data_IF_398731655199
#
_entry.id   IF_398731655199
#
_cell.length_a   1.000
_cell.length_b   1.000
_cell.length_c   1.000
_cell.angle_alpha   90.00
_cell.angle_beta   90.00
_cell.angle_gamma   90.00
#
_symmetry.space_group_name_H-M   'P 1'
#
loop_
_entity.id
_entity.type
_entity.pdbx_description
1 polymer ?
#
# COMPACT_ATOMS: atom_id res chain seq x y z
N UNK A 1 -12.56 -16.26 -9.33
CA UNK A 1 -12.77 -15.91 -7.84
C UNK A 1 -13.19 -13.86 -8.67
N UNK A 2 -13.72 -12.90 -7.50
CA UNK A 2 -14.00 -11.98 -8.41
C UNK A 2 -13.33 -11.23 -7.49
N UNK A 3 -12.90 -9.86 -8.13
CA UNK A 3 -11.69 -8.97 -7.41
C UNK A 3 -12.58 -7.53 -6.82
N UNK A 4 -12.03 -6.63 -6.33
CA UNK A 4 -13.23 -5.65 -5.89
C UNK A 4 -13.11 -4.67 -7.05
N UNK A 5 -14.24 -3.62 -6.92
CA UNK A 5 -13.93 -2.64 -8.11
C UNK A 5 -11.98 -1.94 -7.74
N UNK A 6 -12.13 -1.81 -6.81
CA UNK A 6 -10.89 -1.04 -6.11
C UNK A 6 -9.53 -1.79 -6.89
N UNK A 7 -9.53 -2.85 -6.75
CA UNK A 7 -8.82 -3.91 -7.44
C UNK A 7 -8.48 -3.40 -8.57
N UNK A 8 -9.28 -3.80 -9.23
CA UNK A 8 -9.75 -3.15 -11.05
C UNK A 8 -9.08 -2.22 -11.42
N UNK A 9 -9.64 -0.68 -10.44
CA UNK A 9 -9.45 0.45 -10.84
C UNK A 9 -7.89 0.81 -11.02
N UNK A 10 -6.85 -0.14 -9.47
CA UNK A 10 -5.56 0.49 -9.68
C UNK A 10 -4.50 -0.19 -10.57
N UNK A 11 -5.09 -1.65 -11.32
CA UNK A 11 -4.70 -2.54 -11.87
C UNK A 11 -4.80 -2.20 -13.14
N UNK A 12 -5.76 -1.24 -13.96
CA UNK A 12 -5.89 -0.49 -15.23
C UNK A 12 -4.95 0.29 -15.59
N UNK A 13 -4.24 1.09 -14.52
CA UNK A 13 -3.27 2.16 -15.00
C UNK A 13 -2.29 2.62 -14.37
N UNK A 14 -0.66 2.73 -14.84
CA UNK A 14 0.21 3.09 -13.96
C UNK A 14 -0.08 3.59 -12.61
N UNK A 15 0.78 3.18 -11.24
CA UNK A 15 0.19 3.87 -10.40
C UNK A 15 0.33 5.41 -10.03
N UNK A 16 1.77 5.63 -10.60
CA UNK A 16 1.84 7.19 -10.36
C UNK A 16 1.90 7.89 -8.70
N UNK A 17 1.44 8.59 -9.08
CA UNK A 17 1.23 9.21 -7.19
C UNK A 17 0.12 8.97 -6.50
N UNK A 18 -0.52 7.51 -6.86
CA UNK A 18 -1.60 7.17 -6.03
C UNK A 18 -1.43 7.06 -4.36
N UNK A 19 -2.44 7.86 -3.67
CA UNK A 19 -2.04 7.23 -2.18
C UNK A 19 -2.28 5.94 -2.01
N UNK A 20 -1.76 5.17 -0.87
CA UNK A 20 -1.48 4.27 -0.25
C UNK A 20 -3.05 3.15 -0.25
N UNK A 21 -4.11 4.47 0.05
CA UNK A 21 -5.07 4.11 0.33
C UNK A 21 -5.95 4.14 -0.71
N UNK A 22 -5.59 3.96 -2.32
CA UNK A 22 -6.27 3.35 -3.42
C UNK A 22 -5.45 1.63 -3.58
N UNK A 23 -4.62 1.06 -2.76
CA UNK A 23 -4.66 -0.31 -3.17
C UNK A 23 -5.71 -1.16 -2.27
N UNK A 24 -5.88 -2.21 -2.99
CA UNK A 24 -6.81 -3.20 -2.59
C UNK A 24 -6.29 -3.75 -0.95
N UNK A 25 -7.55 -4.10 -0.49
CA UNK A 25 -7.18 -4.47 0.84
C UNK A 25 -6.38 -3.35 2.07
N UNK A 26 -6.35 -2.31 1.77
CA UNK A 26 -6.23 -0.88 2.14
C UNK A 26 -6.71 0.26 2.43
N UNK A 27 -7.57 -0.10 3.35
CA UNK A 27 -9.21 1.20 3.59
C UNK A 27 -8.42 1.97 4.74
N UNK A 28 -9.22 3.39 4.98
CA UNK A 28 -9.03 4.82 5.62
C UNK A 28 -7.84 3.71 7.00
N UNK A 29 -8.23 2.85 7.96
CA UNK A 29 -7.84 2.87 8.81
C UNK A 29 -5.99 2.48 8.82
N UNK A 30 -6.00 1.69 7.93
CA UNK A 30 -4.81 0.98 7.23
C UNK A 30 -3.73 1.36 6.64
N UNK A 31 -4.57 2.97 5.85
CA UNK A 31 -3.56 3.52 4.87
C UNK A 31 -3.29 4.39 5.98
N UNK A 32 -4.32 5.26 7.00
CA UNK A 32 -3.58 6.41 8.06
C UNK A 32 -2.50 5.26 9.23
N UNK A 33 -2.36 4.37 9.25
CA UNK A 33 -1.22 3.28 9.74
C UNK A 33 0.06 3.72 9.24
N UNK A 34 -0.62 3.34 7.88
CA UNK A 34 0.68 2.91 6.95
C UNK A 34 1.50 4.75 6.73
N UNK A 35 0.83 5.41 6.92
CA UNK A 35 0.98 7.08 6.27
C UNK A 35 1.87 7.43 7.85
N UNK A 36 1.33 7.05 9.17
CA UNK A 36 2.42 7.35 10.40
C UNK A 36 3.14 6.47 10.38
N UNK A 37 3.43 5.28 9.91
CA UNK A 37 4.36 4.61 10.13
C UNK A 37 6.16 4.69 8.87
N UNK A 38 5.24 5.45 7.73
CA UNK A 38 6.36 5.71 6.77
C UNK A 38 6.79 7.07 6.59
N UNK A 39 6.16 7.85 7.86
CA UNK A 39 6.32 9.39 8.14
C UNK A 39 6.92 9.32 9.66
N UNK A 40 7.54 8.76 10.32
CA UNK A 40 8.33 8.79 11.73
C UNK A 40 8.23 10.65 12.20
N UNK A 41 7.93 10.77 13.40
CA UNK A 41 7.45 12.02 13.58
C UNK A 41 8.41 13.23 13.89
N UNK A 42 9.76 12.90 12.70
CA UNK A 42 10.78 13.19 12.96
C UNK A 42 11.10 15.23 12.27
N UNK A 43 9.50 14.87 11.93
CA UNK A 43 9.32 16.56 10.70
C UNK A 43 8.38 16.68 11.41
N UNK A 44 8.45 16.95 12.52
CA UNK A 44 7.41 18.37 13.76
C UNK A 44 8.06 19.79 12.62
N UNK A 45 7.55 20.50 11.70
CA UNK A 45 6.95 21.83 11.50
C UNK A 45 5.86 21.83 10.95
N UNK A 46 5.13 22.46 11.27
CA UNK A 46 3.45 22.71 11.83
C UNK A 46 3.21 23.62 10.00
N UNK A 47 4.05 23.64 9.26
CA UNK A 47 4.25 24.35 7.93
C UNK A 47 3.52 23.37 7.05
N UNK A 48 3.69 22.00 6.94
CA UNK A 48 3.99 21.66 6.01
C UNK A 48 3.00 20.01 6.20
N UNK A 49 1.85 20.38 7.16
CA UNK A 49 0.81 19.11 7.19
C UNK A 49 -0.14 18.63 6.26
N UNK A 50 0.19 19.89 5.07
CA UNK A 50 -0.78 19.64 3.34
C UNK A 50 -0.16 19.06 3.13
N UNK A 51 1.13 18.58 2.85
CA UNK A 51 1.93 17.75 1.83
C UNK A 51 2.53 16.43 2.07
N UNK A 52 2.43 16.34 3.84
CA UNK A 52 3.34 15.17 4.10
C UNK A 52 1.98 13.96 4.40
N UNK A 53 0.78 14.09 4.37
CA UNK A 53 0.20 12.95 4.64
C UNK A 53 -0.10 12.26 3.52
N UNK A 54 -0.10 11.97 2.22
CA UNK A 54 -0.03 11.32 1.53
C UNK A 54 1.34 10.16 1.42
N UNK A 55 1.07 8.61 2.01
CA UNK A 55 1.87 7.79 1.60
C UNK A 55 1.42 7.40 0.47
N UNK A 56 2.69 7.46 -0.49
CA UNK A 56 2.03 7.13 -2.07
C UNK A 56 2.26 5.41 -2.28
N UNK A 57 1.05 5.15 -3.14
CA UNK A 57 0.90 3.45 -2.85
C UNK A 57 2.35 3.21 -3.37
N UNK A 58 3.34 3.50 -4.53
CA UNK A 58 5.00 3.45 -4.63
C UNK A 58 5.64 3.19 -3.70
N UNK A 59 5.75 3.38 -2.51
CA UNK A 59 6.28 2.88 -1.18
C UNK A 59 6.01 1.29 -0.83
N UNK A 60 4.94 0.96 -0.82
CA UNK A 60 4.52 0.16 -0.21
C UNK A 60 5.14 -1.39 -1.81
N UNK A 61 4.50 -0.65 -2.96
CA UNK A 61 5.72 -1.42 -4.09
C UNK A 61 7.13 -1.25 -3.73
N UNK A 62 7.71 -0.81 -3.40
CA UNK A 62 9.03 -0.85 -3.24
C UNK A 62 9.10 -1.73 -2.22
N UNK A 63 8.69 -1.59 -0.83
CA UNK A 63 8.74 -3.05 0.36
C UNK A 63 8.80 -4.09 -0.20
N UNK A 64 7.06 -4.43 -1.23
CA UNK A 64 6.86 -5.67 -1.79
C UNK A 64 7.77 -6.32 -2.94
N UNK A 65 8.86 -5.66 -3.94
CA UNK A 65 9.74 -5.59 -4.44
C UNK A 65 11.38 -6.03 -3.52
N UNK A 66 11.49 -5.74 -2.62
CA UNK A 66 12.64 -5.38 -1.30
C UNK A 66 12.31 -7.33 -1.13
N UNK A 67 11.06 -7.11 -0.77
CA UNK A 67 10.41 -8.68 -0.47
C UNK A 67 10.36 -9.77 -1.57
N UNK A 68 10.77 -8.85 -2.98
CA UNK A 68 11.31 -10.18 -4.18
C UNK A 68 10.05 -11.00 -4.27
N UNK A 69 8.68 -10.02 -3.88
CA UNK A 69 7.25 -10.32 -4.23
C UNK A 69 6.98 -12.03 -3.90
N UNK A 70 7.50 -12.12 -2.69
CA UNK A 70 7.80 -12.54 -1.41
C UNK A 70 6.10 -12.96 -1.16
N UNK A 71 4.73 -13.81 -0.80
CA UNK A 71 3.59 -13.94 -0.62
C UNK A 71 3.83 -13.83 1.50
N UNK A 72 4.31 -14.29 1.84
CA UNK A 72 4.76 -14.91 2.82
C UNK A 72 5.11 -13.41 3.69
N UNK A 73 6.17 -13.55 3.15
CA UNK A 73 6.65 -12.21 3.55
C UNK A 73 6.21 -10.43 3.75
N UNK A 74 5.85 -10.32 2.75
CA UNK A 74 4.98 -9.12 2.74
C UNK A 74 4.01 -9.46 3.35
N UNK A 75 2.84 -10.40 3.49
CA UNK A 75 1.58 -10.44 3.97
C UNK A 75 2.50 -10.11 5.97
N UNK A 76 3.37 -10.74 6.24
CA UNK A 76 4.04 -10.69 7.68
C UNK A 76 3.86 -9.13 7.81
N UNK A 77 4.51 -7.97 7.12
CA UNK A 77 5.19 -6.72 7.28
C UNK A 77 4.07 -6.21 7.21
N UNK A 78 2.77 -6.24 6.06
CA UNK A 78 1.90 -5.56 6.06
C UNK A 78 0.96 -6.04 7.37
N UNK A 79 1.00 -7.01 7.79
CA UNK A 79 -0.28 -7.32 9.30
C UNK A 79 1.28 -6.70 10.38
N UNK A 80 2.20 -6.86 10.62
CA UNK A 80 3.20 -6.08 12.02
C UNK A 80 3.47 -4.73 11.14
N UNK A 81 3.06 -4.02 10.32
CA UNK A 81 3.06 -2.79 10.21
C UNK A 81 2.02 -1.97 10.38
N UNK A 82 0.92 -2.43 9.62
CA UNK A 82 -0.30 -1.62 10.06
C UNK A 82 -1.44 -2.78 11.34
N UNK A 83 -1.29 -3.46 10.77
CA UNK A 83 -2.14 -4.84 11.46
C UNK A 83 -3.03 -5.52 10.61
N UNK A 84 -2.58 -5.34 9.29
CA UNK A 84 -4.11 -6.22 8.41
C UNK A 84 -4.15 -7.69 8.62
N UNK A 85 -5.62 -7.84 8.18
CA UNK A 85 -5.88 -9.16 8.73
C UNK A 85 -5.64 -10.04 7.28
N UNK A 86 -5.55 -11.38 7.66
CA UNK A 86 -5.45 -12.11 6.56
C UNK A 86 -6.05 -11.90 4.99
N UNK A 87 -7.07 -11.36 4.82
CA UNK A 87 -8.27 -10.89 3.97
C UNK A 87 -7.55 -9.50 3.45
N UNK A 88 -7.25 -8.58 3.82
CA UNK A 88 -6.75 -7.34 3.48
C UNK A 88 -5.52 -7.78 2.78
N UNK A 89 -4.72 -7.88 3.81
CA UNK A 89 -2.82 -8.89 3.13
C UNK A 89 -3.30 -9.34 1.78
N UNK A 90 -4.15 -10.34 1.73
CA UNK A 90 -4.12 -11.32 0.40
C UNK A 90 -4.74 -10.21 -0.58
N UNK A 91 -5.93 -9.62 -0.29
CA UNK A 91 -6.20 -8.35 -1.45
C UNK A 91 -4.82 -7.35 -1.83
N UNK A 92 -4.08 -6.91 -1.05
CA UNK A 92 -3.17 -6.16 -1.55
C UNK A 92 -2.39 -6.34 -2.42
N UNK A 93 -1.67 -7.77 -1.37
CA UNK A 93 -0.66 -8.61 -2.43
C UNK A 93 -1.10 -8.68 -3.66
N UNK A 94 -2.04 -9.27 -3.41
CA UNK A 94 -2.86 -9.57 -5.28
C UNK A 94 -3.16 -8.59 -6.22
N UNK A 95 -3.11 -7.41 -5.95
CA UNK A 95 -3.31 -5.98 -6.41
C UNK A 95 -1.83 -5.78 -7.17
N UNK A 96 -0.88 -5.81 -6.19
CA UNK A 96 0.41 -5.42 -6.28
C UNK A 96 1.11 -6.29 -7.39
N UNK A 97 1.22 -7.97 -7.07
CA UNK A 97 0.84 -8.91 -8.38
C UNK A 97 0.64 -8.55 -9.48
N UNK A 98 -0.42 -8.53 -9.66
CA UNK A 98 -1.20 -7.98 -11.25
C UNK A 98 -0.65 -6.87 -11.66
N UNK A 99 -0.55 -5.80 -10.37
CA UNK A 99 -0.35 -4.51 -11.26
C UNK A 99 1.60 -4.64 -11.92
N UNK A 100 2.27 -5.47 -11.07
CA UNK A 100 3.61 -5.69 -11.40
C UNK A 100 3.68 -6.52 -12.82
N UNK A 101 2.96 -7.28 -12.88
CA UNK A 101 2.52 -8.16 -14.27
C UNK A 101 1.95 -7.48 -15.51
N UNK A 102 1.66 -6.17 -15.10
CA UNK A 102 1.24 -5.40 -16.17
C UNK A 102 2.21 -4.34 -16.56
N UNK A 103 2.94 -4.02 -15.71
CA UNK A 103 3.33 -2.41 -15.70
C UNK A 103 5.05 -2.63 -15.22
N UNK A 104 4.77 -3.91 -14.95
CA UNK A 104 6.52 -4.11 -14.94
C UNK A 104 7.36 -5.27 -15.04
#
# INVERSE_FOLDING_TARGET
MTTSQKHRDFVAEPMGEKPVGSLAGIGEVLGKKLEERGFDKSHSTEQHALYFARLQAYVVLGQFLVLKKDEDLFREWLKDTCGANAKQSRDCFGCLREWCDAFL
#
